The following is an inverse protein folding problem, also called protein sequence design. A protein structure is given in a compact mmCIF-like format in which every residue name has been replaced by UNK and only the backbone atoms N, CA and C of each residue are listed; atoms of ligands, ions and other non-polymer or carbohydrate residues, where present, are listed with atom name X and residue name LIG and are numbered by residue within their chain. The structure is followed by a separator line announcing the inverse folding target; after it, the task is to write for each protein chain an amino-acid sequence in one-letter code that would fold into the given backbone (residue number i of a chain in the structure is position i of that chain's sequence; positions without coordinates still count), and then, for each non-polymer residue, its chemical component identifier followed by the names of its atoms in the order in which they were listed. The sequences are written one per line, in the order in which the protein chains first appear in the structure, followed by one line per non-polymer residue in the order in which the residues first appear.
data_IF_243478562982
#
_entry.id   IF_243478562982
#
_cell.length_a   1.000
_cell.length_b   1.000
_cell.length_c   1.000
_cell.angle_alpha   90.00
_cell.angle_beta   90.00
_cell.angle_gamma   90.00
#
_symmetry.space_group_name_H-M   'P 1'
#
loop_
_entity.id
_entity.type
_entity.pdbx_description
1 polymer ?
#
# COMPACT_ATOMS: atom_id res chain seq x y z
N UNK A 1 -0.17 -14.70 11.85
CA UNK A 1 -0.77 -14.96 10.37
C UNK A 1 -2.15 -14.72 10.22
N UNK A 2 -2.90 -14.79 10.98
CA UNK A 2 -4.38 -14.68 10.77
C UNK A 2 -4.57 -13.07 10.75
N UNK A 3 -4.05 -12.27 11.73
CA UNK A 3 -4.55 -11.07 11.95
C UNK A 3 -4.28 -9.89 10.73
N UNK A 4 -2.95 -10.42 10.27
CA UNK A 4 -3.04 -9.88 9.12
C UNK A 4 -3.58 -9.92 8.03
N UNK A 5 -3.93 -10.76 7.38
CA UNK A 5 -4.83 -11.34 6.53
C UNK A 5 -6.37 -10.72 6.50
N UNK A 6 -7.19 -10.56 8.35
CA UNK A 6 -7.90 -9.69 8.24
C UNK A 6 -7.76 -8.26 8.05
N UNK A 7 -6.43 -7.51 8.51
CA UNK A 7 -6.11 -6.48 8.26
C UNK A 7 -6.00 -6.09 7.02
N UNK A 8 -5.77 -6.75 6.20
CA UNK A 8 -5.38 -6.55 4.61
C UNK A 8 -6.87 -6.40 3.86
N UNK A 9 -7.34 -7.69 4.49
CA UNK A 9 -9.31 -7.47 4.10
C UNK A 9 -10.07 -6.01 4.33
N UNK A 10 -9.97 -5.90 5.73
CA UNK A 10 -9.97 -4.71 6.58
C UNK A 10 -9.85 -3.64 5.60
N UNK A 11 -8.57 -3.34 4.84
CA UNK A 11 -8.12 -2.82 4.59
C UNK A 11 -8.75 -2.46 3.19
N UNK A 12 -8.88 -3.56 2.29
CA UNK A 12 -9.29 -3.65 0.86
C UNK A 12 -10.90 -3.02 1.21
N UNK A 13 -11.65 -3.60 1.94
CA UNK A 13 -13.48 -3.51 2.02
C UNK A 13 -13.78 -2.55 2.56
N UNK A 14 -13.14 -2.23 3.71
CA UNK A 14 -13.61 -1.52 4.64
C UNK A 14 -12.98 0.28 4.13
N UNK A 15 -11.56 0.74 4.05
CA UNK A 15 -11.11 1.79 3.62
C UNK A 15 -10.27 1.62 2.51
N UNK A 16 -10.87 1.27 1.49
CA UNK A 16 -10.00 1.11 -0.14
C UNK A 16 -9.86 2.72 -0.37
N UNK A 17 -10.44 3.69 -0.20
CA UNK A 17 -10.36 4.91 -0.68
C UNK A 17 -9.04 5.57 0.24
N UNK A 18 -8.67 5.72 1.04
CA UNK A 18 -7.83 6.09 2.69
C UNK A 18 -6.58 5.50 1.87
N UNK A 19 -6.75 4.06 2.27
CA UNK A 19 -5.36 3.75 1.70
C UNK A 19 -5.09 3.85 -0.04
N UNK A 20 -5.83 4.03 -1.11
CA UNK A 20 -5.50 4.42 -2.26
C UNK A 20 -5.04 6.15 -2.20
N UNK A 21 -5.38 6.67 -0.94
CA UNK A 21 -4.98 8.29 -1.18
C UNK A 21 -3.27 8.35 -0.14
N UNK A 22 -3.60 6.94 0.62
CA UNK A 22 -1.87 7.26 1.06
C UNK A 22 -1.06 6.43 0.12
N UNK A 23 -1.60 5.70 -0.48
CA UNK A 23 -0.34 5.21 -1.71
C UNK A 23 -0.29 6.57 -2.79
N UNK A 24 -1.12 7.05 -3.35
CA UNK A 24 -0.99 8.15 -4.13
C UNK A 24 0.05 9.31 -3.48
N UNK A 25 0.04 9.05 -2.21
CA UNK A 25 0.51 10.48 -1.41
C UNK A 25 2.09 9.85 -1.01
N UNK A 26 1.87 8.56 -0.90
CA UNK A 26 3.66 8.21 -0.83
C UNK A 26 4.07 7.72 -2.49
N UNK A 27 3.60 7.26 -2.89
CA UNK A 27 4.20 6.86 -4.48
C UNK A 27 3.90 8.55 -5.36
N UNK A 28 4.53 9.34 -4.92
CA UNK A 28 4.47 10.30 -6.28
C UNK A 28 5.64 10.13 -7.19
N UNK A 29 4.68 10.69 -8.88
CA UNK A 29 5.40 10.71 -9.92
C UNK A 29 6.78 11.07 -10.00
N UNK A 30 8.01 9.60 -10.01
CA UNK A 30 9.23 9.73 -9.71
C UNK A 30 9.81 8.95 -8.77
N UNK A 31 9.22 8.18 -8.08
CA UNK A 31 9.88 7.30 -7.34
C UNK A 31 9.75 5.61 -8.12
N UNK A 32 10.35 4.96 -8.13
CA UNK A 32 10.51 3.96 -8.91
C UNK A 32 10.47 2.92 -8.15
N UNK A 33 10.23 2.49 -6.43
CA UNK A 33 10.70 1.84 -5.85
C UNK A 33 8.97 1.90 -4.81
N UNK A 34 9.24 0.98 -4.09
CA UNK A 34 7.54 1.20 -2.75
C UNK A 34 8.13 1.81 -1.50
N UNK A 35 7.96 2.75 -0.91
CA UNK A 35 7.97 3.68 0.10
C UNK A 35 7.52 3.50 1.29
N UNK A 36 8.16 1.89 1.69
CA UNK A 36 7.25 1.06 2.54
C UNK A 36 6.95 1.52 4.31
N UNK A 37 8.24 2.03 4.53
CA UNK A 37 7.96 3.38 5.89
C UNK A 37 7.19 3.96 5.81
N UNK A 38 7.36 5.34 4.34
CA UNK A 38 5.95 6.04 4.56
C UNK A 38 4.92 5.51 4.43
N UNK A 39 4.23 4.64 3.78
CA UNK A 39 3.23 3.96 3.81
C UNK A 39 3.10 3.80 4.93
N UNK A 40 3.44 2.75 5.78
CA UNK A 40 3.39 2.53 7.36
C UNK A 40 3.29 3.75 8.35
N UNK A 41 3.76 5.22 7.86
CA UNK A 41 3.44 5.83 8.62
C UNK A 41 2.40 6.76 8.29
N UNK A 42 1.94 7.17 6.89
CA UNK A 42 1.06 7.44 6.56
C UNK A 42 -0.43 6.46 7.44
N UNK A 43 -0.31 5.58 7.07
CA UNK A 43 -1.76 4.60 7.33
C UNK A 43 -1.44 4.37 9.13
N UNK A 44 -0.93 4.59 9.30
CA UNK A 44 -0.48 4.83 11.02
C UNK A 44 -1.28 6.22 11.94
N UNK A 45 -0.82 7.00 10.50
CA UNK A 45 -1.11 8.42 10.99
C UNK A 45 -2.85 8.78 10.61
N UNK A 46 -3.59 7.77 10.33
CA UNK A 46 -5.30 7.64 9.51
C UNK A 46 -5.81 7.48 10.68
N UNK A 47 -5.01 6.42 12.35
CA UNK A 47 -6.05 5.79 13.18
C UNK A 47 -6.91 4.87 12.59
N UNK A 48 -7.47 4.52 11.38
CA UNK A 48 -8.09 3.71 10.90
C UNK A 48 -8.19 2.48 11.46
N UNK A 49 -6.59 1.95 12.04
CA UNK A 49 -6.43 0.60 13.09
C UNK A 49 -5.78 0.87 13.96
N UNK A 50 -6.94 0.20 15.11
CA UNK A 50 -6.04 0.54 16.80
C UNK A 50 -4.54 -0.54 16.38
N UNK A 51 -3.90 -1.71 15.11
CA UNK A 51 -3.64 -2.45 15.01
C UNK A 51 -2.50 -1.71 15.30
N UNK A 52 -0.91 -1.59 16.20
CA UNK A 52 0.69 -1.56 16.38
C UNK A 52 1.33 -2.40 14.53
N UNK A 53 0.56 -2.91 14.02
CA UNK A 53 1.41 -4.00 13.41
C UNK A 53 1.96 -3.26 11.85
N UNK A 54 3.04 -3.24 11.46
CA UNK A 54 3.32 -2.64 10.13
C UNK A 54 2.99 -3.66 9.47
N UNK A 55 2.80 -3.33 8.01
CA UNK A 55 2.36 -4.04 6.75
C UNK A 55 3.78 -4.55 5.93
N UNK A 56 4.28 -5.40 5.78
CA UNK A 56 5.41 -6.01 4.95
C UNK A 56 5.57 -5.24 3.56
N UNK A 57 6.13 -5.45 2.98
CA UNK A 57 6.74 -4.78 1.66
C UNK A 57 5.37 -5.93 0.74
N UNK A 58 5.26 -6.77 0.94
CA UNK A 58 4.44 -7.86 -0.26
C UNK A 58 3.14 -7.21 0.73
N UNK A 59 2.96 -7.30 1.35
CA UNK A 59 1.38 -6.92 1.78
C UNK A 59 1.04 -5.38 1.21
N UNK A 60 2.14 -4.63 1.16
CA UNK A 60 2.01 -3.52 0.70
C UNK A 60 1.77 -3.37 -1.22
N UNK A 61 2.50 -4.33 -1.37
CA UNK A 61 2.56 -4.53 -3.08
C UNK A 61 1.21 -5.15 -3.54
N UNK A 62 0.79 -6.23 -2.59
CA UNK A 62 -0.94 -6.80 -3.00
C UNK A 62 -1.97 -5.75 -3.21
N UNK A 63 -2.13 -4.38 -2.16
CA UNK A 63 -2.56 -3.63 -2.02
C UNK A 63 -2.51 -2.40 -2.65
N UNK A 64 -1.74 -2.04 -3.31
CA UNK A 64 -1.26 -0.97 -4.50
C UNK A 64 -1.57 -2.00 -5.94
N UNK A 65 -1.44 -3.47 -6.19
CA UNK A 65 -2.08 -4.16 -7.34
C UNK A 65 -3.57 -3.64 -7.11
N UNK A 66 -4.13 -3.96 -6.21
CA UNK A 66 -5.30 -3.88 -6.17
C UNK A 66 -6.32 -2.31 -6.58
N UNK A 67 -5.73 -2.17 -5.22
CA UNK A 67 -6.17 -0.53 -4.90
C UNK A 67 -5.61 0.53 -6.46
N UNK A 68 -4.55 0.79 -6.79
CA UNK A 68 -3.52 1.81 -7.33
C UNK A 68 -2.93 1.07 -8.58
N UNK A 69 -3.72 0.45 -9.97
CA UNK A 69 -2.85 -0.36 -10.38
C UNK A 69 -2.14 0.25 -11.36
N UNK A 70 -2.47 1.55 -11.52
CA UNK A 70 -1.61 2.49 -11.81
C UNK A 70 -0.18 2.96 -12.11
N UNK A 71 -0.09 2.97 -9.68
CA UNK A 71 0.77 3.09 -9.40
C UNK A 71 1.88 1.91 -9.45
N UNK A 72 0.85 0.59 -9.43
CA UNK A 72 1.83 -0.39 -9.30
C UNK A 72 2.84 -0.74 -10.51
N UNK A 73 1.86 0.15 -11.86
CA UNK A 73 2.30 -0.26 -13.09
C UNK A 73 3.93 0.82 -13.11
N UNK A 74 3.87 1.80 -12.35
CA UNK A 74 5.06 2.75 -12.49
C UNK A 74 6.28 2.38 -11.03
N UNK A 75 6.19 1.63 -10.13
CA UNK A 75 6.70 1.22 -9.23
C UNK A 75 7.61 0.11 -10.43
N UNK A 76 8.66 0.48 -10.72
CA UNK A 76 9.32 -0.21 -11.95
C UNK A 76 9.92 -1.79 -11.28
N UNK A 77 9.14 -2.46 -11.87
CA UNK A 77 8.61 -3.69 -12.20
C UNK A 77 9.97 -4.34 -13.11
N UNK A 78 10.94 -3.28 -13.35
CA UNK A 78 11.48 -2.70 -14.51
C UNK A 78 11.05 -2.42 -15.93
N UNK A 79 11.09 -1.70 -16.79
CA UNK A 79 11.38 -2.31 -18.33
C UNK A 79 11.76 -3.62 -18.06
N UNK A 80 11.01 -4.34 -18.01
CA UNK A 80 10.66 -6.07 -18.80
C UNK A 80 8.93 -5.80 -19.56
N UNK A 81 9.35 -4.63 -20.53
CA UNK A 81 8.31 -4.40 -21.90
C UNK A 81 9.22 -4.59 -22.75
N UNK A 82 9.39 -5.72 -23.43
CA UNK A 82 9.63 -6.37 -24.93
C UNK A 82 11.28 -5.22 -25.42
#
# INVERSE_FOLDING_TARGET
MLENEILLDTLRDEYPEEVTEVIYNCQFMGKNYLDVDGLNARLRALRILTFNERLTEDDWYELVYELAPDIYDELSYGKLSA
#
